data_IF_759131179841
#
_entry.id   IF_759131179841
#
_cell.length_a   1.000
_cell.length_b   1.000
_cell.length_c   1.000
_cell.angle_alpha   90.00
_cell.angle_beta   90.00
_cell.angle_gamma   90.00
#
_symmetry.space_group_name_H-M   'P 1'
#
loop_
_entity.id
_entity.type
_entity.pdbx_description
1 polymer ?
#
# COMPACT_ATOMS: atom_id res chain seq x y z
N UNK A 1 11.01 0.40 48.52
CA UNK A 1 11.29 0.90 47.37
C UNK A 1 11.60 0.43 46.02
N UNK A 2 11.54 -0.87 46.11
CA UNK A 2 11.67 -2.35 45.12
C UNK A 2 10.59 -2.58 44.51
N UNK A 3 9.11 -2.57 45.67
CA UNK A 3 7.78 -2.65 44.75
C UNK A 3 7.56 -1.40 43.41
N UNK A 4 7.91 -0.16 43.79
CA UNK A 4 7.64 1.01 42.83
C UNK A 4 8.19 1.05 41.92
N UNK A 5 9.57 0.05 41.48
CA UNK A 5 10.46 0.23 40.69
C UNK A 5 9.86 -1.29 39.57
N UNK A 6 9.61 -2.66 40.14
CA UNK A 6 8.83 -3.44 39.81
C UNK A 6 7.86 -3.27 39.44
N UNK A 7 6.87 -2.45 39.83
CA UNK A 7 5.24 -1.55 39.21
C UNK A 7 5.85 -0.72 38.17
N UNK A 8 6.69 0.29 37.87
CA UNK A 8 7.42 0.31 36.74
C UNK A 8 7.82 -0.09 35.62
N UNK A 9 8.72 -1.39 35.96
CA UNK A 9 9.02 -1.90 35.12
C UNK A 9 8.02 -3.07 33.77
N UNK A 10 6.75 -3.35 34.96
CA UNK A 10 5.84 -3.77 34.13
C UNK A 10 4.80 -3.16 33.36
N UNK A 11 4.74 -1.36 33.96
CA UNK A 11 4.42 -0.43 32.88
C UNK A 11 4.89 -0.68 31.78
N UNK A 12 5.80 -0.32 32.07
CA UNK A 12 6.78 -0.05 30.75
C UNK A 12 6.73 -1.59 29.89
N UNK A 13 6.75 -2.32 30.25
CA UNK A 13 6.63 -3.69 29.77
C UNK A 13 5.31 -3.64 28.91
N UNK A 14 4.13 -3.86 29.31
CA UNK A 14 3.22 -3.45 29.25
C UNK A 14 2.86 -2.83 27.92
N UNK A 15 3.06 -1.34 27.87
CA UNK A 15 3.10 -0.40 26.99
C UNK A 15 3.97 -0.24 26.14
N UNK A 16 5.23 -0.93 25.98
CA UNK A 16 6.00 -1.72 24.98
C UNK A 16 5.06 -2.81 24.04
N UNK A 17 4.50 -3.24 25.18
CA UNK A 17 3.84 -4.42 24.17
C UNK A 17 2.67 -4.39 23.34
N UNK A 18 1.88 -3.36 24.12
CA UNK A 18 1.17 -2.55 23.41
C UNK A 18 1.22 -2.03 21.72
N UNK A 19 2.06 -1.06 22.15
CA UNK A 19 3.01 0.09 20.77
C UNK A 19 3.43 -1.16 20.07
N UNK A 20 3.97 -2.06 19.99
CA UNK A 20 4.52 -3.38 19.10
C UNK A 20 3.17 -3.85 19.05
N UNK A 21 2.19 -4.27 19.58
CA UNK A 21 1.03 -4.91 18.63
C UNK A 21 0.34 -4.04 17.66
N UNK A 22 0.45 -2.80 18.03
CA UNK A 22 -0.46 -1.87 17.38
C UNK A 22 0.40 -1.75 16.18
N UNK A 23 1.58 -1.14 16.17
CA UNK A 23 2.59 -1.24 15.01
C UNK A 23 2.50 -2.46 13.75
N UNK A 24 2.78 -3.84 14.22
CA UNK A 24 2.47 -4.77 14.13
C UNK A 24 1.33 -4.92 13.16
N UNK A 25 -0.17 -4.74 13.48
CA UNK A 25 -0.89 -4.68 13.10
C UNK A 25 -1.29 -3.27 12.19
N UNK A 26 -0.86 -2.52 12.02
CA UNK A 26 -0.88 -1.18 11.43
C UNK A 26 0.00 -1.52 10.04
N UNK A 27 1.26 -2.13 10.22
CA UNK A 27 2.15 -2.74 9.12
C UNK A 27 0.93 -3.80 8.58
N UNK A 28 0.62 -4.69 9.41
CA UNK A 28 -0.68 -5.73 8.25
C UNK A 28 -1.54 -4.87 7.37
N UNK A 29 -1.67 -4.17 7.92
CA UNK A 29 -2.97 -3.17 7.19
C UNK A 29 -2.15 -2.36 6.01
N UNK A 30 -1.11 -1.44 6.15
CA UNK A 30 -0.67 -1.24 5.18
C UNK A 30 0.03 -1.98 4.18
N UNK A 31 0.39 -3.25 4.11
CA UNK A 31 0.97 -4.49 3.74
C UNK A 31 -0.37 -4.80 3.20
N UNK A 32 -1.52 -5.03 3.46
CA UNK A 32 -2.39 -6.08 3.03
C UNK A 32 -3.85 -5.02 2.42
N UNK A 33 -3.62 -3.51 2.75
CA UNK A 33 -4.73 -2.66 2.10
C UNK A 33 -3.62 -2.02 0.79
N UNK A 34 -3.27 -3.54 0.09
CA UNK A 34 -3.19 -2.38 -0.95
C UNK A 34 -3.15 -1.77 -1.60
N UNK A 35 -2.61 -1.26 -2.79
CA UNK A 35 -2.53 0.30 -3.33
C UNK A 35 -4.30 0.74 -3.56
N UNK A 36 -5.00 -0.25 -4.02
CA UNK A 36 -6.06 -0.49 -4.28
C UNK A 36 -7.48 0.61 -3.80
N UNK A 37 -7.14 1.02 -2.39
CA UNK A 37 -8.01 2.16 -2.24
C UNK A 37 -7.13 3.26 -1.88
N UNK A 38 -6.27 3.42 -2.50
CA UNK A 38 -5.53 5.07 -2.86
C UNK A 38 -5.63 5.47 -4.04
N UNK A 39 -5.90 3.98 -5.03
CA UNK A 39 -5.75 4.29 -6.47
C UNK A 39 -7.51 4.36 -6.55
N UNK A 40 -7.44 5.36 -7.66
CA UNK A 40 -9.28 5.92 -8.47
C UNK A 40 -9.22 4.44 -8.82
N UNK A 41 -10.62 4.29 -9.22
CA UNK A 41 -11.03 2.66 -10.42
C UNK A 41 -10.39 2.25 -11.58
N UNK A 42 -9.77 3.95 -12.14
CA UNK A 42 -9.05 3.81 -13.61
C UNK A 42 -7.56 3.10 -13.34
N UNK A 43 -7.28 4.00 -12.19
CA UNK A 43 -5.90 3.31 -11.73
C UNK A 43 -5.61 2.07 -11.15
N UNK A 44 -6.12 1.83 -10.57
CA UNK A 44 -6.51 0.39 -10.04
C UNK A 44 -6.87 -0.90 -10.98
N UNK A 45 -7.82 -0.62 -12.26
CA UNK A 45 -7.59 -1.46 -13.64
C UNK A 45 -6.53 -1.66 -14.23
N UNK A 46 -5.78 -0.44 -14.46
CA UNK A 46 -4.78 0.04 -14.91
C UNK A 46 -3.50 -1.25 -14.09
N UNK A 47 -3.52 -0.80 -12.71
CA UNK A 47 -2.68 -1.58 -11.72
C UNK A 47 -2.41 -3.15 -11.96
N UNK A 48 -4.10 -3.69 -12.12
CA UNK A 48 -3.91 -5.14 -12.09
C UNK A 48 -3.84 -5.43 -13.53
N UNK A 49 -4.10 -4.78 -14.47
CA UNK A 49 -3.63 -5.04 -16.01
C UNK A 49 -2.00 -5.18 -15.80
N UNK A 50 -0.84 -4.43 -15.50
CA UNK A 50 0.32 -4.53 -15.28
C UNK A 50 0.56 -5.62 -14.77
N UNK A 51 0.01 -5.93 -13.74
CA UNK A 51 -0.05 -7.12 -12.15
C UNK A 51 -0.28 -8.67 -12.95
N UNK A 52 -1.35 -8.70 -13.90
CA UNK A 52 -1.66 -9.79 -14.25
C UNK A 52 -1.15 -10.72 -15.40
N UNK A 53 -0.14 -9.72 -16.20
CA UNK A 53 0.68 -10.40 -16.91
C UNK A 53 2.09 -9.90 -16.47
N UNK A 54 2.72 -11.04 -16.44
CA UNK A 54 4.70 -10.34 -16.57
C UNK A 54 4.96 -9.47 -17.74
N UNK A 55 4.29 -8.80 -17.78
CA UNK A 55 4.56 -7.45 -18.51
C UNK A 55 5.77 -6.77 -17.90
N UNK A 56 6.91 -7.16 -18.89
CA UNK A 56 8.27 -6.64 -17.91
C UNK A 56 8.40 -4.90 -18.32
N UNK A 57 7.43 -4.68 -19.77
CA UNK A 57 7.46 -3.67 -20.23
C UNK A 57 6.40 -3.23 -21.16
N UNK A 58 5.54 -2.62 -21.49
CA UNK A 58 4.64 -2.14 -22.37
C UNK A 58 4.83 -0.52 -23.00
N UNK A 59 3.97 -0.04 -23.74
CA UNK A 59 4.11 0.80 -24.55
C UNK A 59 2.49 1.49 -24.10
N UNK A 60 2.77 2.72 -24.45
CA UNK A 60 1.07 3.27 -23.70
C UNK A 60 -0.17 2.79 -24.91
N UNK A 61 0.26 2.42 -26.03
CA UNK A 61 -0.60 2.24 -27.16
C UNK A 61 -1.36 0.88 -26.69
N UNK A 62 -0.14 -0.25 -25.75
CA UNK A 62 -0.61 -1.40 -25.61
C UNK A 62 -2.15 -0.83 -24.75
N UNK A 63 -1.71 -0.28 -23.21
CA UNK A 63 -2.40 0.04 -22.18
C UNK A 63 -3.45 0.86 -22.53
N UNK A 64 -3.47 1.68 -23.74
CA UNK A 64 -4.88 2.08 -24.33
C UNK A 64 -5.58 1.12 -25.03
N UNK A 65 -5.12 0.31 -26.21
CA UNK A 65 -5.83 -0.78 -26.63
C UNK A 65 -6.35 -2.14 -25.46
N UNK A 66 -5.73 -2.26 -24.52
CA UNK A 66 -5.87 -3.22 -23.27
C UNK A 66 -7.11 -2.65 -22.45
N UNK A 67 -7.09 -1.57 -22.21
CA UNK A 67 -7.84 -0.88 -21.23
C UNK A 67 -9.25 -0.24 -21.71
N UNK A 68 -9.10 0.13 -22.92
CA UNK A 68 -10.17 0.74 -23.55
C UNK A 68 -10.32 2.42 -23.04
N UNK A 69 -9.04 3.39 -22.80
CA UNK A 69 -9.02 4.46 -21.78
C UNK A 69 -8.32 5.30 -22.81
N UNK A 70 -9.16 6.62 -23.20
CA UNK A 70 -8.69 7.89 -23.85
C UNK A 70 -6.55 7.55 -23.57
N UNK A 71 -5.97 8.65 -24.90
CA UNK A 71 -4.55 8.72 -24.69
C UNK A 71 -4.57 9.54 -23.42
N UNK A 72 -4.88 10.52 -23.13
CA UNK A 72 -4.50 11.34 -22.01
C UNK A 72 -4.87 10.84 -20.54
N UNK A 73 -6.09 9.71 -20.60
CA UNK A 73 -6.37 9.11 -19.30
C UNK A 73 -4.75 8.37 -19.04
N UNK A 74 -4.63 7.47 -19.88
CA UNK A 74 -3.58 7.03 -19.32
C UNK A 74 -2.45 7.49 -19.36
N UNK A 75 -1.82 8.53 -20.04
CA UNK A 75 -0.95 9.33 -19.69
C UNK A 75 -0.69 9.95 -18.27
N UNK A 76 -1.81 10.36 -17.69
CA UNK A 76 -1.70 10.80 -16.26
C UNK A 76 -1.92 9.83 -15.67
N UNK A 77 -2.31 8.86 -15.73
CA UNK A 77 -2.56 7.30 -14.61
C UNK A 77 -1.11 6.55 -14.98
N UNK A 78 -0.21 6.93 -15.80
CA UNK A 78 1.17 6.30 -16.00
C UNK A 78 2.06 7.46 -15.37
N UNK A 79 1.66 8.80 -15.59
CA UNK A 79 2.71 9.96 -14.72
C UNK A 79 2.71 9.89 -12.85
N UNK A 80 0.98 9.77 -12.84
CA UNK A 80 0.89 9.39 -11.48
C UNK A 80 1.54 7.92 -10.59
N UNK A 81 1.69 7.34 -11.68
CA UNK A 81 2.53 5.99 -10.62
C UNK A 81 4.52 6.72 -10.89
N UNK A 82 4.63 7.00 -11.75
CA UNK A 82 6.24 7.50 -11.73
C UNK A 82 6.85 8.59 -10.43
N UNK A 83 6.01 9.25 -10.22
CA UNK A 83 5.92 10.23 -8.80
C UNK A 83 6.61 9.50 -7.32
#
# INVERSE_FOLDING_TARGET
MEDKIRRYYRLVDFFLNVVKSQSTRALQIIKNDNIEYLLSAKQLMMWNWINTKEINEFSRKDAVNALGFPERTVESIIKNYLI
#
